data_IF_516264306895
#
_entry.id   IF_516264306895
#
_cell.length_a   1.000
_cell.length_b   1.000
_cell.length_c   1.000
_cell.angle_alpha   90.00
_cell.angle_beta   90.00
_cell.angle_gamma   90.00
#
_symmetry.space_group_name_H-M   'P 1'
#
loop_
_entity.id
_entity.type
_entity.pdbx_description
1 polymer ?
#
# COMPACT_ATOMS: atom_id res chain seq x y z
N UNK A 1 27.77 -24.37 1.83
CA UNK A 1 26.67 -23.99 1.95
C UNK A 1 25.69 -23.47 2.37
N UNK A 2 26.41 -23.03 3.90
CA UNK A 2 25.33 -21.32 4.52
C UNK A 2 25.50 -20.52 3.87
N UNK A 3 27.14 -19.68 3.08
CA UNK A 3 27.30 -18.16 3.02
C UNK A 3 25.93 -18.07 1.84
N UNK A 4 26.03 -19.25 0.93
CA UNK A 4 24.42 -18.65 0.00
C UNK A 4 23.31 -18.50 0.60
N UNK A 5 22.95 -19.25 1.61
CA UNK A 5 21.70 -19.10 2.49
C UNK A 5 21.39 -18.23 3.03
N UNK A 6 22.65 -17.57 3.59
CA UNK A 6 22.75 -16.05 4.47
C UNK A 6 22.59 -14.57 3.31
N UNK A 7 22.87 -15.09 2.71
CA UNK A 7 23.43 -13.79 1.35
C UNK A 7 22.08 -13.73 0.54
N UNK A 8 21.29 -14.61 0.64
CA UNK A 8 19.97 -14.89 0.28
C UNK A 8 18.59 -14.19 1.10
N UNK A 9 19.28 -14.80 2.09
CA UNK A 9 18.26 -13.93 3.54
C UNK A 9 18.05 -12.61 3.97
N UNK A 10 19.29 -12.20 3.40
CA UNK A 10 19.73 -10.79 3.38
C UNK A 10 19.34 -9.79 2.04
N UNK A 11 19.42 -10.54 1.05
CA UNK A 11 19.27 -10.22 -0.43
C UNK A 11 17.19 -10.17 -0.17
N UNK A 12 16.58 -10.90 0.93
CA UNK A 12 15.38 -10.77 0.45
C UNK A 12 14.82 -9.73 1.88
N UNK A 13 15.99 -9.90 3.08
CA UNK A 13 15.27 -8.66 3.90
C UNK A 13 15.51 -7.07 3.41
N UNK A 14 16.42 -6.78 2.49
CA UNK A 14 16.97 -5.66 1.82
C UNK A 14 15.35 -5.16 0.63
N UNK A 15 14.36 -6.44 0.03
CA UNK A 15 13.75 -6.10 -1.28
C UNK A 15 12.26 -5.85 -0.09
N UNK A 16 12.27 -5.60 1.66
CA UNK A 16 10.98 -4.61 1.78
C UNK A 16 11.20 -2.62 1.73
N UNK A 17 9.41 -3.24 0.72
CA UNK A 17 9.26 -1.79 0.41
C UNK A 17 8.73 -1.23 2.03
N UNK A 18 9.56 0.03 2.32
CA UNK A 18 8.56 0.81 3.22
C UNK A 18 7.19 0.85 2.87
N UNK A 19 6.15 0.44 3.50
CA UNK A 19 5.34 0.00 3.71
C UNK A 19 4.25 0.67 5.12
N UNK A 20 3.53 1.43 5.11
CA UNK A 20 2.59 1.81 6.39
C UNK A 20 1.26 1.37 5.90
N UNK A 21 0.91 0.65 7.31
CA UNK A 21 -0.06 -0.40 7.48
C UNK A 21 -1.14 0.01 8.79
N UNK A 22 -2.41 0.42 8.81
CA UNK A 22 -3.25 0.61 9.75
C UNK A 22 -4.18 -0.03 9.70
N UNK A 23 -4.72 -0.66 10.72
CA UNK A 23 -5.74 -1.73 11.00
C UNK A 23 -6.93 -1.12 11.92
N UNK A 24 -8.08 -1.20 11.78
CA UNK A 24 -9.57 -0.72 11.90
C UNK A 24 -10.00 -1.78 12.41
N UNK A 25 -10.66 -2.24 13.74
CA UNK A 25 -11.55 -3.28 13.51
C UNK A 25 -13.07 -3.13 14.22
N UNK A 26 -14.07 -4.00 13.29
CA UNK A 26 -15.29 -3.34 13.16
C UNK A 26 -15.75 -4.46 13.92
N UNK A 27 -16.58 -4.52 15.15
CA UNK A 27 -17.51 -5.93 15.99
C UNK A 27 -18.59 -6.46 14.82
N UNK A 28 -18.44 -7.67 14.99
CA UNK A 28 -20.15 -8.08 14.44
C UNK A 28 -20.81 -7.81 15.46
N UNK A 29 -22.01 -7.36 14.86
CA UNK A 29 -22.87 -7.11 15.87
C UNK A 29 -24.42 -7.92 14.99
N UNK A 30 -25.78 -8.58 16.23
CA UNK A 30 -26.67 -8.87 15.71
C UNK A 30 -27.30 -7.82 14.63
N UNK A 31 -28.15 -8.11 13.55
CA UNK A 31 -28.78 -6.84 12.63
C UNK A 31 -27.88 -5.86 12.26
N UNK A 32 -26.47 -6.04 12.25
CA UNK A 32 -25.98 -4.95 11.65
C UNK A 32 -25.52 -5.66 10.17
N UNK A 33 -25.22 -4.42 9.14
CA UNK A 33 -24.37 -4.98 7.94
C UNK A 33 -23.26 -5.41 8.29
N UNK A 34 -22.31 -6.49 8.06
CA UNK A 34 -21.32 -6.89 8.04
C UNK A 34 -20.47 -6.19 6.80
N UNK A 35 -19.78 -4.84 6.93
CA UNK A 35 -19.53 -4.04 6.09
C UNK A 35 -18.08 -3.55 6.95
N UNK A 36 -16.71 -2.97 6.47
CA UNK A 36 -16.16 -2.04 6.68
C UNK A 36 -16.19 -0.83 6.20
N UNK A 37 -16.36 0.33 6.62
CA UNK A 37 -16.29 1.68 6.76
C UNK A 37 -15.49 2.02 6.56
N UNK A 38 -15.17 2.54 5.27
CA UNK A 38 -13.27 3.01 4.92
C UNK A 38 -13.28 4.65 4.56
N UNK A 39 -14.58 5.33 4.65
CA UNK A 39 -14.70 6.52 4.56
C UNK A 39 -16.29 6.85 4.58
N UNK A 40 -16.44 7.76 5.33
CA UNK A 40 -17.78 8.12 5.49
C UNK A 40 -18.77 7.84 4.63
N UNK A 41 -19.69 7.28 4.82
CA UNK A 41 -20.46 6.15 3.95
C UNK A 41 -20.46 5.32 2.89
N UNK A 42 -19.42 5.16 2.85
CA UNK A 42 -18.50 4.51 1.86
C UNK A 42 -18.14 3.06 2.45
N UNK A 43 -18.61 1.96 1.85
CA UNK A 43 -18.15 0.33 2.59
C UNK A 43 -17.43 -0.26 1.33
N UNK A 44 -16.95 -1.44 2.58
CA UNK A 44 -16.89 -2.74 1.55
C UNK A 44 -17.47 -3.70 2.41
N UNK A 45 -17.89 -4.83 1.73
CA UNK A 45 -18.26 -6.20 2.16
C UNK A 45 -16.77 -6.85 2.47
N UNK A 46 -16.67 -8.22 3.56
CA UNK A 46 -16.28 -8.94 3.28
C UNK A 46 -14.81 -9.68 2.28
N UNK A 47 -14.01 -9.64 1.99
CA UNK A 47 -13.25 -10.37 0.84
C UNK A 47 -12.99 -9.11 0.06
N UNK A 48 -13.94 -8.16 0.29
CA UNK A 48 -13.22 -6.85 -0.91
C UNK A 48 -12.10 -6.32 -0.53
N UNK A 49 -11.45 -5.62 -1.71
CA UNK A 49 -10.29 -5.06 -1.46
C UNK A 49 -10.83 -3.25 -2.59
N UNK A 50 -9.94 -2.39 -2.31
CA UNK A 50 -10.80 -1.35 -3.27
C UNK A 50 -8.78 -0.60 -3.11
N UNK A 51 -8.81 -0.06 -3.97
CA UNK A 51 -7.28 0.35 -4.68
C UNK A 51 -7.47 2.26 -4.67
N UNK A 52 -7.10 3.18 -4.16
CA UNK A 52 -7.29 4.41 -4.24
C UNK A 52 -6.44 5.28 -4.84
N UNK A 53 -6.39 5.23 -6.17
CA UNK A 53 -5.28 5.38 -6.49
C UNK A 53 -5.05 7.55 -6.20
N UNK A 54 -6.03 7.94 -5.62
CA UNK A 54 -5.67 9.74 -5.51
C UNK A 54 -4.78 9.70 -4.37
N UNK A 55 -4.99 8.61 -3.34
CA UNK A 55 -4.62 8.41 -2.27
C UNK A 55 -3.28 7.64 -2.24
N UNK A 56 -3.06 6.65 -3.11
CA UNK A 56 -2.35 6.05 -3.09
C UNK A 56 -1.78 4.56 -2.20
N UNK A 57 -3.48 4.01 -2.06
CA UNK A 57 -3.84 3.26 -0.87
C UNK A 57 -4.47 2.61 -1.56
N UNK A 58 -4.13 0.87 -0.81
CA UNK A 58 -5.27 -0.26 -0.76
C UNK A 58 -5.93 -0.16 0.56
N UNK A 59 -7.04 -0.33 0.35
CA UNK A 59 -8.46 -1.06 1.52
C UNK A 59 -8.51 -2.60 1.16
N UNK A 60 -8.24 -3.10 1.93
CA UNK A 60 -8.76 -4.86 2.23
C UNK A 60 -9.95 -4.76 3.39
N UNK A 61 -11.04 -4.97 3.60
CA UNK A 61 -12.29 -5.75 4.24
C UNK A 61 -12.15 -7.25 4.61
N UNK A 62 -11.70 -7.86 5.42
CA UNK A 62 -11.46 -9.46 5.98
C UNK A 62 -12.56 -9.91 7.22
N UNK A 63 -12.75 -10.71 7.04
CA UNK A 63 -13.86 -11.49 8.39
C UNK A 63 -12.51 -12.34 8.96
N UNK A 64 -12.25 -11.93 10.62
CA UNK A 64 -11.80 -12.68 11.45
C UNK A 64 -12.63 -13.30 12.45
N UNK A 65 -13.25 -14.59 11.91
CA UNK A 65 -13.58 -15.43 12.39
C UNK A 65 -13.93 -16.12 13.59
N UNK A 66 -12.66 -15.94 14.39
CA UNK A 66 -12.15 -16.47 15.46
C UNK A 66 -12.57 -14.99 16.25
N UNK A 67 -12.39 -14.27 16.27
CA UNK A 67 -12.35 -13.21 16.89
C UNK A 67 -14.12 -12.66 16.91
N UNK A 68 -14.76 -13.18 16.08
CA UNK A 68 -16.14 -12.47 15.45
C UNK A 68 -16.28 -10.77 15.02
N UNK A 69 -14.99 -10.58 14.32
CA UNK A 69 -14.95 -9.08 13.65
C UNK A 69 -14.48 -9.12 12.36
N UNK A 70 -14.99 -8.22 11.92
CA UNK A 70 -14.23 -7.47 10.79
C UNK A 70 -13.03 -6.72 11.02
N UNK A 71 -11.84 -6.63 9.57
CA UNK A 71 -10.83 -5.81 9.86
C UNK A 71 -10.42 -5.58 8.60
N UNK A 72 -10.71 -3.77 8.66
CA UNK A 72 -10.46 -3.26 7.36
C UNK A 72 -8.37 -2.68 7.84
N UNK A 73 -7.92 -3.35 6.76
CA UNK A 73 -6.46 -3.19 6.53
C UNK A 73 -6.20 -2.19 5.55
N UNK A 74 -5.92 -1.11 5.83
CA UNK A 74 -5.28 0.08 4.69
C UNK A 74 -3.40 -0.37 4.75
N UNK A 75 -3.17 -0.46 3.40
CA UNK A 75 -1.98 -0.27 3.16
C UNK A 75 -1.29 0.71 2.29
N UNK A 76 -0.22 2.05 2.57
CA UNK A 76 -0.52 2.95 2.01
C UNK A 76 1.23 2.72 1.58
N UNK A 77 1.79 3.55 0.75
CA UNK A 77 3.26 4.02 0.65
C UNK A 77 4.04 4.25 1.94
N UNK A 78 5.36 4.01 2.90
CA UNK A 78 6.12 4.48 3.22
C UNK A 78 6.55 5.32 3.18
N UNK A 79 7.24 5.89 4.25
CA UNK A 79 7.91 7.41 3.79
C UNK A 79 9.44 6.85 2.86
N UNK A 80 9.45 7.81 2.09
CA UNK A 80 10.77 7.91 1.23
C UNK A 80 11.31 9.27 1.25
N UNK A 81 12.46 9.59 1.42
CA UNK A 81 13.21 10.29 0.71
C UNK A 81 14.19 9.95 -0.44
N UNK A 82 13.49 10.55 -1.45
CA UNK A 82 14.45 10.63 -2.86
C UNK A 82 15.01 11.72 -2.84
N UNK A 83 16.66 11.64 -3.23
CA UNK A 83 17.54 12.84 -3.85
C UNK A 83 17.54 12.74 -5.30
N UNK A 84 17.47 13.56 -5.68
CA UNK A 84 17.26 14.45 -7.30
C UNK A 84 18.17 15.57 -7.47
N UNK A 85 19.24 15.04 -7.83
CA UNK A 85 20.54 15.82 -8.23
C UNK A 85 20.02 16.53 -9.74
N UNK A 86 20.15 18.10 -10.12
CA UNK A 86 20.29 19.06 -11.03
C UNK A 86 20.61 17.84 -12.18
N UNK A 87 19.99 18.36 -13.59
CA UNK A 87 18.85 18.89 -14.05
C UNK A 87 17.30 18.02 -13.68
N UNK A 88 17.58 16.73 -13.22
CA UNK A 88 16.36 15.84 -12.93
C UNK A 88 15.35 16.86 -11.72
N UNK A 89 14.02 16.05 -11.87
CA UNK A 89 12.93 16.77 -11.22
C UNK A 89 12.08 15.69 -11.02
N UNK A 90 11.28 15.67 -9.77
CA UNK A 90 9.86 14.34 -9.01
C UNK A 90 9.03 14.42 -10.37
N UNK A 91 8.76 13.89 -11.17
CA UNK A 91 7.98 13.74 -12.27
C UNK A 91 6.99 13.26 -11.54
N UNK A 92 4.92 13.26 -12.07
CA UNK A 92 3.87 13.00 -11.05
C UNK A 92 3.93 11.65 -12.13
N UNK A 93 3.41 10.57 -11.56
CA UNK A 93 2.80 9.27 -12.55
C UNK A 93 1.28 9.85 -13.47
N UNK A 94 1.24 8.88 -14.17
CA UNK A 94 0.25 8.90 -14.51
C UNK A 94 -1.02 9.04 -13.86
N UNK A 95 -2.38 9.65 -14.36
CA UNK A 95 -3.33 9.65 -13.51
C UNK A 95 -3.61 8.21 -13.34
N UNK A 96 -5.16 8.22 -11.87
CA UNK A 96 -5.28 7.03 -11.73
C UNK A 96 -4.08 5.32 -11.53
N UNK A 97 -2.82 6.07 -11.68
CA UNK A 97 -2.10 4.44 -11.29
C UNK A 97 -2.46 4.01 -10.47
N UNK A 98 -2.47 2.82 -9.83
CA UNK A 98 -3.04 2.50 -9.03
C UNK A 98 -2.07 1.73 -7.82
N UNK A 99 -2.10 1.48 -6.58
CA UNK A 99 -1.13 0.97 -5.40
C UNK A 99 -0.51 -0.33 -5.92
N UNK A 100 0.24 -0.64 -5.96
CA UNK A 100 1.78 -0.15 -5.29
C UNK A 100 2.41 0.55 -6.26
N UNK A 101 1.91 0.32 -7.17
CA UNK A 101 2.46 1.07 -9.00
C UNK A 101 3.12 2.65 -8.66
N UNK A 102 2.09 3.54 -7.86
CA UNK A 102 2.13 4.71 -7.28
C UNK A 102 2.74 5.27 -6.34
N UNK A 103 3.64 4.48 -5.53
CA UNK A 103 4.60 4.17 -4.95
C UNK A 103 6.05 4.63 -5.00
N UNK A 104 6.56 4.05 -6.34
CA UNK A 104 7.73 4.87 -6.81
C UNK A 104 8.01 6.12 -7.57
N UNK A 105 8.78 6.52 -6.82
CA UNK A 105 9.69 7.83 -7.28
C UNK A 105 9.46 7.88 -9.17
N UNK A 106 9.14 8.85 -9.81
CA UNK A 106 8.77 9.16 -10.98
C UNK A 106 10.26 10.67 -11.02
N UNK A 107 11.50 9.64 -11.45
CA UNK A 107 12.57 11.07 -11.40
C UNK A 107 12.63 11.07 -12.90
N UNK A 108 12.61 12.22 -13.63
CA UNK A 108 12.78 12.57 -15.03
C UNK A 108 14.22 13.52 -15.11
N UNK A 109 15.00 12.94 -15.84
CA UNK A 109 15.71 14.03 -16.29
C UNK A 109 15.65 14.45 -17.40
N UNK A 110 16.18 15.51 -18.21
CA UNK A 110 16.48 15.99 -19.73
C UNK A 110 17.24 14.85 -20.14
N UNK A 111 16.46 14.46 -21.55
CA UNK A 111 17.45 13.86 -22.31
C UNK A 111 19.19 14.30 -22.27
N UNK A 112 20.01 13.58 -22.60
CA UNK A 112 21.36 14.37 -22.99
C UNK A 112 21.03 14.65 -24.25
N UNK A 113 21.49 16.06 -24.86
CA UNK A 113 21.05 16.71 -25.31
C UNK A 113 22.48 16.00 -26.03
N UNK A 114 22.83 15.37 -27.26
CA UNK A 114 23.71 15.25 -28.18
C UNK A 114 24.02 16.46 -29.23
#
# INVERSE_FOLDING_TARGET
MNLCFSVLLVLCILQSTYGAISREVFPIEPNKPEVCEYKVGRTLAPGESLRDSTYCREYTCDKDEAANQLVLTTVTCGVMSVRVDPPCYLGRHPPYTPYPQCCQPKIVCPEDSN
#
